data_IF_689412770104
#
_entry.id   IF_689412770104
#
_cell.length_a   1.000
_cell.length_b   1.000
_cell.length_c   1.000
_cell.angle_alpha   90.00
_cell.angle_beta   90.00
_cell.angle_gamma   90.00
#
_symmetry.space_group_name_H-M   'P 1'
#
loop_
_entity.id
_entity.type
_entity.pdbx_description
1 polymer ?
#
# COMPACT_ATOMS: atom_id res chain seq x y z
N UNK A 1 40.60 11.74 -4.67
CA UNK A 1 42.07 11.64 -3.82
C UNK A 1 42.33 10.67 -3.93
N UNK A 2 42.27 9.61 -3.29
CA UNK A 2 43.24 8.37 -3.44
C UNK A 2 43.20 8.27 -4.58
N UNK A 3 42.08 7.80 -5.04
CA UNK A 3 42.29 7.01 -6.74
C UNK A 3 43.20 7.91 -7.94
N UNK A 4 43.29 9.40 -7.65
CA UNK A 4 43.77 10.29 -8.67
C UNK A 4 45.36 9.96 -8.22
N UNK A 5 45.69 10.11 -6.67
CA UNK A 5 46.64 9.76 -6.92
C UNK A 5 47.62 8.73 -6.66
N UNK A 6 47.27 7.49 -6.88
CA UNK A 6 47.20 6.11 -7.22
C UNK A 6 46.98 5.82 -8.45
N UNK A 7 46.12 6.64 -9.32
CA UNK A 7 46.87 6.35 -11.00
C UNK A 7 48.07 7.23 -11.32
N UNK A 8 48.49 8.53 -10.73
CA UNK A 8 49.71 9.30 -10.78
C UNK A 8 51.01 8.38 -10.91
N UNK A 9 51.22 7.87 -9.50
CA UNK A 9 51.72 6.26 -9.16
C UNK A 9 52.03 5.42 -10.11
N UNK A 10 51.37 5.22 -9.91
CA UNK A 10 51.09 3.66 -11.01
C UNK A 10 51.26 3.52 -12.21
N UNK A 11 51.09 4.78 -12.95
CA UNK A 11 51.32 5.25 -13.95
C UNK A 11 52.98 5.54 -14.32
N UNK A 12 53.43 6.23 -13.34
CA UNK A 12 55.22 6.93 -13.07
C UNK A 12 55.82 5.69 -13.01
N UNK A 13 55.46 4.28 -12.45
CA UNK A 13 56.44 3.31 -11.94
C UNK A 13 56.12 2.60 -13.35
N UNK A 14 54.76 2.06 -13.98
CA UNK A 14 54.47 1.34 -15.17
C UNK A 14 55.09 1.87 -16.31
N UNK A 15 55.47 2.87 -16.56
CA UNK A 15 55.92 3.75 -17.34
C UNK A 15 57.14 3.80 -18.60
N UNK A 16 58.36 3.12 -17.47
CA UNK A 16 59.38 2.51 -18.02
C UNK A 16 59.23 0.90 -18.88
N UNK A 17 58.70 0.52 -18.61
CA UNK A 17 57.93 -1.05 -18.60
C UNK A 17 56.95 -0.79 -19.79
N UNK A 18 55.62 0.12 -19.94
CA UNK A 18 55.04 0.43 -21.13
C UNK A 18 56.52 0.94 -22.24
N UNK A 19 57.04 2.29 -22.00
CA UNK A 19 57.62 2.62 -22.90
C UNK A 19 58.48 1.84 -24.24
N UNK A 20 59.50 0.86 -23.00
CA UNK A 20 60.16 -0.26 -23.51
C UNK A 20 59.70 -1.30 -23.99
N UNK A 21 58.39 -1.53 -24.03
CA UNK A 21 57.63 -2.68 -24.68
C UNK A 21 56.89 -1.95 -26.09
N UNK A 22 56.55 -0.30 -26.16
CA UNK A 22 56.29 0.19 -26.86
C UNK A 22 57.40 0.38 -27.84
N UNK A 23 58.35 0.81 -27.70
CA UNK A 23 59.99 1.62 -28.46
C UNK A 23 59.93 -0.43 -29.24
N UNK A 24 60.23 -1.25 -28.52
CA UNK A 24 60.01 -2.57 -29.13
C UNK A 24 59.42 -3.23 -30.07
N UNK A 25 57.97 -2.78 -30.30
CA UNK A 25 56.70 -3.21 -30.71
C UNK A 25 57.54 -2.78 -32.22
N UNK A 26 57.41 -1.41 -31.66
CA UNK A 26 57.74 -0.12 -33.12
C UNK A 26 58.95 -0.59 -33.77
N UNK A 27 60.22 -0.82 -33.18
CA UNK A 27 61.19 -1.20 -33.40
C UNK A 27 61.17 -2.72 -34.21
N UNK A 28 60.17 -3.85 -33.69
CA UNK A 28 60.28 -5.02 -34.57
C UNK A 28 59.44 -4.98 -35.62
N UNK A 29 58.75 -3.91 -36.16
CA UNK A 29 57.97 -3.26 -37.27
C UNK A 29 58.67 -2.76 -37.98
N UNK A 30 59.42 -1.95 -37.97
CA UNK A 30 60.85 -1.62 -38.74
C UNK A 30 61.90 -1.95 -39.18
N UNK A 31 62.65 -2.44 -38.27
CA UNK A 31 63.30 -3.31 -38.78
C UNK A 31 63.55 -5.25 -37.69
N UNK A 32 63.27 -6.19 -38.47
CA UNK A 32 63.22 -7.49 -37.74
C UNK A 32 64.65 -8.07 -37.28
N UNK A 33 65.55 -7.14 -37.57
CA UNK A 33 66.89 -8.50 -37.88
C UNK A 33 67.83 -8.27 -36.60
N UNK A 34 67.60 -6.79 -36.21
CA UNK A 34 68.00 -6.74 -34.90
C UNK A 34 67.95 -6.50 -33.16
N UNK A 35 67.64 -7.57 -32.85
CA UNK A 35 67.39 -8.39 -31.64
C UNK A 35 68.19 -7.62 -30.17
N UNK A 36 69.19 -7.57 -30.08
CA UNK A 36 70.14 -7.73 -29.20
C UNK A 36 70.35 -6.00 -28.87
N UNK A 37 69.51 -5.64 -27.53
CA UNK A 37 70.09 -4.48 -26.92
C UNK A 37 69.16 -2.90 -27.55
N UNK A 38 68.16 -3.36 -28.02
CA UNK A 38 67.52 -2.51 -28.21
C UNK A 38 66.16 -2.25 -26.97
N UNK A 39 66.88 -1.53 -25.83
CA UNK A 39 66.29 -0.20 -25.23
C UNK A 39 65.89 0.97 -25.15
N UNK A 40 65.04 1.55 -24.88
CA UNK A 40 64.52 2.98 -24.82
C UNK A 40 65.41 3.56 -23.62
N UNK A 41 66.84 4.42 -24.00
CA UNK A 41 67.20 4.85 -23.10
C UNK A 41 67.19 6.21 -22.53
N UNK A 42 65.81 6.75 -22.74
CA UNK A 42 64.67 7.59 -22.03
C UNK A 42 63.94 7.26 -21.02
N UNK A 43 63.75 6.29 -21.04
CA UNK A 43 61.90 5.44 -20.35
C UNK A 43 62.54 5.34 -18.74
N UNK A 44 63.72 5.96 -18.45
CA UNK A 44 63.88 5.87 -17.15
C UNK A 44 64.35 7.33 -16.75
N UNK A 45 64.56 7.77 -18.02
CA UNK A 45 64.60 9.14 -17.64
C UNK A 45 63.57 10.28 -16.90
N UNK A 46 63.78 10.64 -15.32
CA UNK A 46 62.94 11.02 -14.65
C UNK A 46 62.00 12.42 -15.74
N UNK A 47 62.51 12.71 -16.37
CA UNK A 47 61.43 13.91 -17.49
C UNK A 47 60.07 13.07 -17.79
N UNK A 48 60.61 12.00 -18.15
CA UNK A 48 59.68 10.32 -19.00
C UNK A 48 58.31 10.30 -17.97
N UNK A 49 59.12 9.76 -16.86
CA UNK A 49 58.81 9.41 -15.71
C UNK A 49 57.59 11.01 -14.96
N UNK A 50 58.25 11.84 -15.34
CA UNK A 50 57.16 12.93 -14.60
C UNK A 50 55.75 13.22 -15.19
N UNK A 51 56.04 13.32 -16.88
CA UNK A 51 54.87 13.39 -18.20
C UNK A 51 53.92 12.01 -17.46
N UNK A 52 54.31 11.05 -18.17
CA UNK A 52 53.84 9.86 -17.72
C UNK A 52 52.77 10.09 -15.92
N UNK A 53 53.51 10.43 -15.19
CA UNK A 53 52.71 10.41 -13.88
C UNK A 53 51.51 12.07 -13.91
N UNK A 54 51.96 12.70 -14.79
CA UNK A 54 50.91 13.82 -14.98
C UNK A 54 50.33 13.73 -15.71
N UNK A 55 50.15 12.30 -16.96
CA UNK A 55 48.89 11.86 -17.76
C UNK A 55 48.06 10.80 -16.46
N UNK A 56 48.86 10.38 -15.50
CA UNK A 56 48.36 9.54 -15.05
C UNK A 56 47.53 10.05 -13.93
N UNK A 57 47.72 10.92 -13.65
CA UNK A 57 47.08 11.68 -12.76
C UNK A 57 45.60 12.70 -13.21
N UNK A 58 46.13 12.88 -14.43
CA UNK A 58 44.75 13.51 -14.90
C UNK A 58 43.83 11.99 -15.21
N UNK A 59 43.94 11.10 -15.93
CA UNK A 59 43.55 10.00 -16.13
C UNK A 59 42.89 9.00 -15.08
N UNK A 60 43.66 9.52 -13.50
CA UNK A 60 43.14 9.04 -12.43
C UNK A 60 41.72 10.01 -11.94
N UNK A 61 42.07 11.16 -12.23
CA UNK A 61 40.91 12.28 -11.98
C UNK A 61 39.25 11.82 -12.85
N UNK A 62 39.84 11.87 -13.98
CA UNK A 62 38.62 11.44 -14.92
C UNK A 62 38.26 10.37 -14.27
N UNK A 63 39.16 8.83 -14.02
CA UNK A 63 37.89 7.68 -13.55
C UNK A 63 37.28 7.94 -12.11
N UNK A 64 38.15 8.68 -11.14
CA UNK A 64 37.83 9.26 -10.02
C UNK A 64 36.49 10.01 -10.06
N UNK A 65 36.24 10.85 -11.12
CA UNK A 65 34.61 11.33 -11.00
C UNK A 65 33.56 10.62 -11.73
N UNK A 66 34.19 9.53 -12.61
CA UNK A 66 33.49 8.43 -12.89
C UNK A 66 32.65 7.55 -11.91
N UNK A 67 33.46 7.27 -11.43
CA UNK A 67 33.13 6.26 -10.18
C UNK A 67 32.41 6.75 -9.09
N UNK A 68 32.38 8.00 -8.85
CA UNK A 68 31.69 8.67 -7.90
C UNK A 68 30.11 9.01 -8.69
N UNK A 69 30.34 9.66 -9.89
CA UNK A 69 29.28 9.46 -10.09
C UNK A 69 28.09 8.61 -10.61
N UNK A 70 29.00 7.28 -10.70
CA UNK A 70 28.04 5.62 -10.96
C UNK A 70 28.09 5.61 -9.32
N UNK A 71 28.63 5.74 -8.55
CA UNK A 71 28.53 5.45 -7.10
C UNK A 71 27.29 5.95 -6.41
N UNK A 72 26.97 7.01 -7.12
CA UNK A 72 26.00 7.73 -6.39
C UNK A 72 24.60 7.43 -7.27
N UNK A 73 24.61 7.24 -8.40
CA UNK A 73 23.50 6.32 -9.16
C UNK A 73 23.15 5.11 -8.16
N UNK A 74 24.35 4.50 -8.18
CA UNK A 74 23.87 2.87 -7.38
C UNK A 74 23.26 2.97 -6.08
N UNK A 75 24.18 3.98 -5.41
CA UNK A 75 23.55 4.21 -4.00
C UNK A 75 22.11 5.19 -3.90
N UNK A 76 21.73 6.04 -4.85
CA UNK A 76 20.40 6.32 -5.26
C UNK A 76 19.35 5.04 -5.18
N UNK A 77 19.45 3.76 -6.29
CA UNK A 77 19.21 2.91 -7.00
C UNK A 77 18.93 2.16 -5.76
N UNK A 78 19.98 1.59 -4.87
CA UNK A 78 20.08 0.96 -3.75
C UNK A 78 18.99 1.19 -2.97
N UNK A 79 18.94 2.55 -2.80
CA UNK A 79 17.96 3.22 -1.40
C UNK A 79 16.83 3.05 -1.54
N UNK A 80 16.43 3.35 -3.04
CA UNK A 80 14.73 3.01 -4.21
C UNK A 80 14.62 1.48 -3.82
N UNK A 81 15.09 0.82 -3.61
CA UNK A 81 14.91 -0.71 -3.35
C UNK A 81 14.23 -1.19 -2.10
N UNK A 82 13.50 -2.36 -2.53
CA UNK A 82 12.84 -3.03 -1.48
C UNK A 82 13.77 -3.73 -1.10
N UNK A 83 13.26 -4.40 0.39
CA UNK A 83 13.97 -5.16 1.00
C UNK A 83 14.16 -6.61 0.27
N UNK A 84 13.17 -6.87 -0.12
CA UNK A 84 12.96 -8.20 -0.50
C UNK A 84 14.07 -8.01 -2.13
N UNK A 85 13.99 -7.03 -3.11
CA UNK A 85 15.19 -6.65 -4.15
C UNK A 85 16.59 -6.97 -3.35
N UNK A 86 16.40 -6.29 -2.24
CA UNK A 86 17.94 -6.54 -1.96
C UNK A 86 18.46 -7.58 -1.46
N UNK A 87 17.83 -8.44 -1.39
CA UNK A 87 17.57 -9.70 -0.74
C UNK A 87 18.25 -10.76 -1.06
N UNK A 88 17.64 -10.56 -3.05
CA UNK A 88 17.43 -11.55 -4.18
C UNK A 88 18.99 -11.08 -5.24
N UNK A 89 19.05 -9.60 -4.67
CA UNK A 89 20.59 -9.22 -5.53
C UNK A 89 21.71 -10.06 -4.94
N UNK A 90 21.94 -9.95 -3.34
CA UNK A 90 22.87 -10.79 -2.60
C UNK A 90 22.32 -12.12 -2.64
N UNK A 91 21.51 -12.80 -2.68
CA UNK A 91 21.52 -14.14 -2.96
C UNK A 91 22.21 -14.29 -4.31
N UNK A 92 21.41 -13.79 -5.08
CA UNK A 92 21.48 -14.14 -6.41
C UNK A 92 22.92 -13.50 -6.81
N UNK A 93 23.87 -12.79 -6.36
CA UNK A 93 25.06 -13.11 -6.54
C UNK A 93 25.93 -13.90 -6.00
N UNK A 94 25.91 -13.63 -4.82
CA UNK A 94 26.33 -15.23 -3.85
C UNK A 94 26.11 -16.75 -4.53
N UNK A 95 24.91 -16.88 -4.94
CA UNK A 95 24.85 -18.17 -5.54
C UNK A 95 25.18 -18.07 -7.15
N UNK A 96 25.67 -17.14 -8.01
CA UNK A 96 26.00 -17.24 -8.73
C UNK A 96 27.63 -17.36 -9.04
N UNK A 97 28.21 -16.64 -8.09
CA UNK A 97 29.40 -16.60 -7.50
C UNK A 97 29.94 -18.28 -7.50
N UNK A 98 28.96 -18.58 -5.90
CA UNK A 98 29.12 -20.31 -6.39
C UNK A 98 29.44 -21.46 -7.47
N UNK A 99 28.01 -20.98 -8.41
CA UNK A 99 27.68 -21.76 -9.03
C UNK A 99 28.59 -21.66 -10.30
N UNK A 100 29.84 -20.58 -10.35
CA UNK A 100 30.57 -20.11 -11.13
C UNK A 100 31.76 -20.80 -10.72
N UNK A 101 32.06 -21.46 -10.01
CA UNK A 101 33.48 -22.07 -9.48
C UNK A 101 33.68 -23.28 -10.26
N UNK A 102 32.64 -24.07 -10.07
CA UNK A 102 33.52 -25.69 -11.65
C UNK A 102 33.00 -24.98 -12.82
N UNK A 103 32.96 -23.65 -13.27
CA UNK A 103 33.22 -23.92 -14.60
C UNK A 103 34.11 -22.63 -14.66
N UNK A 104 35.01 -22.19 -13.40
CA UNK A 104 36.37 -21.70 -13.38
C UNK A 104 37.52 -22.40 -13.42
N UNK A 105 37.52 -23.65 -13.00
CA UNK A 105 38.51 -24.40 -12.88
C UNK A 105 38.45 -25.25 -14.32
N UNK A 106 37.29 -25.37 -14.82
CA UNK A 106 37.40 -25.82 -16.40
C UNK A 106 38.05 -24.53 -17.30
N UNK A 107 37.88 -23.34 -17.08
CA UNK A 107 38.26 -22.30 -17.55
C UNK A 107 40.25 -21.79 -17.76
N UNK A 108 40.53 -22.64 -16.16
CA UNK A 108 41.80 -22.20 -16.01
C UNK A 108 42.87 -23.69 -17.03
N UNK A 109 41.90 -24.99 -16.82
CA UNK A 109 42.55 -25.59 -18.07
C UNK A 109 42.74 -25.64 -19.26
N UNK A 110 41.82 -24.44 -19.56
CA UNK A 110 41.81 -24.00 -21.50
C UNK A 110 42.95 -23.42 -21.71
N UNK A 111 44.22 -22.76 -20.61
CA UNK A 111 45.26 -22.03 -20.74
C UNK A 111 44.85 -20.85 -21.59
N UNK A 112 44.14 -19.81 -21.23
CA UNK A 112 44.17 -18.64 -22.30
C UNK A 112 45.04 -17.33 -21.90
N UNK A 113 45.62 -18.02 -21.60
CA UNK A 113 46.78 -16.59 -21.25
C UNK A 113 46.57 -15.20 -20.64
N UNK A 114 46.69 -14.24 -21.61
CA UNK A 114 46.67 -12.85 -21.34
C UNK A 114 45.03 -13.05 -20.95
N UNK A 115 44.15 -13.24 -21.59
CA UNK A 115 42.19 -13.67 -21.43
C UNK A 115 41.63 -14.39 -20.05
N UNK A 116 42.89 -14.80 -19.50
CA UNK A 116 42.11 -15.41 -18.18
C UNK A 116 41.29 -14.34 -17.13
N UNK A 117 41.93 -13.41 -16.86
CA UNK A 117 41.27 -12.73 -16.22
C UNK A 117 40.12 -12.03 -16.57
N UNK A 118 39.99 -11.85 -17.82
CA UNK A 118 38.81 -11.30 -18.46
C UNK A 118 37.52 -11.71 -18.29
N UNK A 119 37.88 -13.69 -18.84
CA UNK A 119 37.14 -14.48 -18.83
C UNK A 119 36.62 -14.63 -17.55
N UNK A 120 37.50 -14.94 -16.71
CA UNK A 120 37.15 -15.33 -15.05
C UNK A 120 35.76 -13.69 -14.82
N UNK A 121 36.18 -12.79 -14.96
CA UNK A 121 34.92 -11.51 -14.72
C UNK A 121 33.89 -11.73 -15.27
N UNK A 122 34.18 -11.93 -16.92
CA UNK A 122 33.21 -12.23 -17.34
C UNK A 122 31.72 -13.51 -17.06
N UNK A 123 32.80 -14.58 -16.74
CA UNK A 123 31.86 -15.34 -16.35
C UNK A 123 31.62 -15.70 -15.02
N UNK A 124 31.92 -15.11 -14.19
CA UNK A 124 31.65 -14.50 -12.74
C UNK A 124 30.28 -14.24 -12.64
N UNK A 125 30.50 -12.61 -13.45
CA UNK A 125 29.34 -11.51 -14.03
C UNK A 125 27.74 -12.24 -14.40
N UNK A 126 28.37 -13.12 -15.13
CA UNK A 126 27.26 -13.72 -16.29
C UNK A 126 26.47 -14.77 -15.63
N UNK A 127 27.28 -15.72 -14.43
CA UNK A 127 26.21 -16.54 -13.93
C UNK A 127 25.62 -15.63 -12.50
N UNK A 128 26.18 -14.80 -11.93
CA UNK A 128 25.75 -13.60 -11.01
C UNK A 128 24.10 -13.08 -11.86
N UNK A 129 24.55 -12.84 -12.93
CA UNK A 129 22.85 -11.86 -13.41
C UNK A 129 22.28 -13.14 -13.23
N UNK A 130 22.54 -14.16 -14.24
CA UNK A 130 21.68 -15.36 -14.48
C UNK A 130 20.84 -15.75 -13.10
N UNK A 131 21.78 -16.09 -12.43
CA UNK A 131 21.23 -16.07 -11.02
C UNK A 131 20.48 -15.42 -10.76
N UNK A 132 20.45 -14.25 -10.27
CA UNK A 132 20.07 -13.21 -9.59
C UNK A 132 18.63 -12.83 -10.82
N UNK A 133 18.55 -13.15 -12.11
CA UNK A 133 17.43 -12.81 -13.20
C UNK A 133 16.15 -14.15 -12.31
N UNK A 134 17.25 -15.31 -12.81
CA UNK A 134 16.29 -17.07 -12.12
C UNK A 134 15.55 -16.42 -10.37
N UNK A 135 16.28 -15.98 -9.66
CA UNK A 135 15.47 -15.57 -8.24
C UNK A 135 14.38 -14.51 -8.68
N UNK A 136 14.52 -13.76 -9.45
CA UNK A 136 13.61 -12.10 -9.70
C UNK A 136 12.36 -13.00 -10.33
N UNK A 137 12.81 -14.26 -10.99
CA UNK A 137 11.61 -14.64 -11.65
C UNK A 137 10.90 -15.41 -11.08
N UNK A 138 10.77 -15.42 -9.67
CA UNK A 138 10.14 -16.54 -8.70
C UNK A 138 9.84 -15.90 -7.32
N UNK A 139 10.04 -14.70 -7.96
CA UNK A 139 9.90 -13.37 -6.52
C UNK A 139 8.71 -13.71 -5.41
N UNK A 140 7.58 -14.27 -6.24
CA UNK A 140 6.33 -14.17 -5.60
C UNK A 140 6.11 -15.61 -4.71
N UNK A 141 7.41 -16.44 -4.93
CA UNK A 141 7.20 -17.96 -4.21
C UNK A 141 8.47 -17.83 -2.77
N UNK A 142 9.11 -16.79 -2.78
CA UNK A 142 10.27 -16.70 -2.15
C UNK A 142 10.05 -15.95 -1.05
N UNK A 143 10.58 -16.71 0.37
CA UNK A 143 10.03 -16.22 1.54
C UNK A 143 10.18 -14.95 2.15
N UNK A 144 11.30 -14.50 1.67
CA UNK A 144 12.02 -12.89 1.86
C UNK A 144 10.82 -11.76 1.00
N UNK A 145 9.77 -12.52 0.13
CA UNK A 145 8.65 -11.48 -0.83
C UNK A 145 7.95 -11.72 0.07
N UNK A 146 7.33 -12.90 0.97
CA UNK A 146 6.06 -13.02 1.80
C UNK A 146 5.67 -11.87 3.26
N UNK A 147 6.59 -11.05 2.87
CA UNK A 147 6.20 -9.70 3.46
C UNK A 147 5.67 -8.79 2.19
N UNK A 148 5.84 -8.89 1.28
CA UNK A 148 5.21 -7.64 0.29
C UNK A 148 3.83 -8.34 -0.22
N UNK A 149 3.47 -9.49 -0.31
CA UNK A 149 2.28 -9.58 -0.77
C UNK A 149 1.40 -9.22 0.12
N UNK A 150 1.38 -8.68 1.18
CA UNK A 150 0.36 -8.33 1.92
C UNK A 150 1.12 -6.35 2.01
N UNK A 151 2.17 -6.04 1.47
CA UNK A 151 3.07 -4.52 1.24
C UNK A 151 2.90 -4.09 0.00
N UNK A 152 2.74 -4.46 -1.19
CA UNK A 152 2.74 -4.86 -2.62
C UNK A 152 1.36 -4.57 -3.28
N UNK A 153 0.45 -4.03 -2.63
CA UNK A 153 -0.93 -2.79 -2.32
C UNK A 153 0.40 -1.99 -1.16
N UNK A 154 0.51 -0.55 -1.83
CA UNK A 154 1.43 0.62 -1.50
C UNK A 154 -0.14 1.13 -0.36
N UNK A 155 -0.88 0.44 0.20
CA UNK A 155 -2.07 0.48 1.00
C UNK A 155 -2.73 2.92 -0.03
N UNK A 156 -2.36 2.25 -1.12
CA UNK A 156 -3.26 2.73 -1.85
C UNK A 156 -4.44 2.88 -2.68
N UNK A 157 -5.38 3.71 -2.12
CA UNK A 157 -6.70 3.69 -2.31
C UNK A 157 -7.29 4.75 -2.76
N UNK A 158 -7.98 4.33 -4.02
CA UNK A 158 -7.95 5.70 -5.27
C UNK A 158 -9.60 6.10 -5.22
N UNK A 159 -9.92 7.22 -5.07
CA UNK A 159 -11.01 7.71 -4.16
C UNK A 159 -11.66 7.97 -6.14
N UNK A 160 -13.05 7.35 -5.90
CA UNK A 160 -14.31 7.70 -6.99
C UNK A 160 -15.22 9.50 -6.33
N UNK A 161 -15.80 9.86 -7.34
CA UNK A 161 -16.36 11.08 -7.14
C UNK A 161 -17.20 10.60 -6.71
N UNK A 162 -18.26 9.66 -6.70
CA UNK A 162 -19.22 9.13 -6.16
C UNK A 162 -19.62 8.98 -4.99
N UNK A 163 -18.47 8.38 -4.01
CA UNK A 163 -17.38 8.50 -2.82
C UNK A 163 -17.24 9.70 -1.67
N UNK A 164 -16.83 10.53 -2.67
CA UNK A 164 -16.25 11.88 -2.40
C UNK A 164 -17.83 12.71 -1.85
N UNK A 165 -18.79 12.83 -2.85
CA UNK A 165 -19.94 13.23 -2.63
C UNK A 165 -20.89 12.92 -1.74
N UNK A 166 -20.91 11.48 -1.10
CA UNK A 166 -21.39 10.89 -0.51
C UNK A 166 -20.63 11.55 0.96
N UNK A 167 -19.34 11.28 1.13
CA UNK A 167 -19.19 12.00 2.41
C UNK A 167 -18.69 10.89 3.13
N UNK A 168 -19.23 9.97 3.46
CA UNK A 168 -19.06 8.54 4.58
C UNK A 168 -17.43 7.78 4.44
N UNK A 169 -17.02 8.71 3.61
CA UNK A 169 -15.15 8.24 3.81
C UNK A 169 -14.35 8.46 4.29
N UNK A 170 -15.01 10.14 5.18
CA UNK A 170 -14.28 10.48 5.92
C UNK A 170 -14.56 9.99 7.68
N UNK A 171 -15.79 10.11 7.68
CA UNK A 171 -16.05 9.27 8.77
C UNK A 171 -15.30 8.06 8.98
N UNK A 172 -15.94 7.17 8.04
CA UNK A 172 -15.05 6.12 7.80
C UNK A 172 -13.07 5.63 8.15
N UNK A 173 -12.04 6.56 7.33
CA UNK A 173 -11.09 7.10 7.54
C UNK A 173 -10.66 7.60 8.98
N UNK A 174 -11.62 8.31 10.25
CA UNK A 174 -11.72 8.83 11.08
C UNK A 174 -11.26 7.95 12.19
N UNK A 175 -12.03 6.88 12.25
CA UNK A 175 -12.37 5.24 12.52
C UNK A 175 -11.52 4.37 12.51
N UNK A 176 -10.55 4.85 11.86
CA UNK A 176 -8.70 3.79 11.29
C UNK A 176 -9.30 2.70 10.23
N UNK A 177 -10.64 2.20 9.95
CA UNK A 177 -11.14 1.13 9.62
C UNK A 177 -10.39 1.23 8.00
N UNK A 178 -9.97 2.59 7.55
CA UNK A 178 -8.98 3.19 6.23
C UNK A 178 -7.79 3.08 6.29
N UNK A 179 -7.13 1.85 6.50
CA UNK A 179 -5.96 2.24 6.48
C UNK A 179 -4.57 2.20 4.98
N UNK A 180 -4.05 3.00 5.47
CA UNK A 180 -3.09 3.06 3.36
C UNK A 180 -3.08 5.00 3.30
N UNK A 181 -2.34 4.90 1.75
CA UNK A 181 -2.32 6.19 1.83
C UNK A 181 -3.58 6.31 0.33
N UNK A 182 -4.22 7.69 0.43
CA UNK A 182 -5.44 7.93 0.02
C UNK A 182 -5.02 8.28 -1.43
N UNK A 183 -5.65 8.35 -2.47
CA UNK A 183 -5.26 8.79 -3.90
C UNK A 183 -6.61 9.44 -4.34
N UNK A 184 -6.61 10.78 -5.14
CA UNK A 184 -7.54 11.04 -5.90
C UNK A 184 -6.99 11.57 -7.24
N UNK A 185 -7.66 11.36 -8.09
CA UNK A 185 -7.21 11.27 -9.71
C UNK A 185 -7.47 12.54 -10.07
N UNK A 186 -6.65 13.38 -11.12
CA UNK A 186 -6.83 15.00 -11.19
C UNK A 186 -8.29 14.51 -11.76
N UNK A 187 -8.50 14.19 -12.76
CA UNK A 187 -9.93 13.99 -13.55
C UNK A 187 -11.23 13.65 -12.78
N UNK A 188 -11.21 13.02 -11.44
CA UNK A 188 -11.85 12.72 -10.36
C UNK A 188 -11.96 13.90 -9.80
N UNK A 189 -11.11 15.32 -9.29
CA UNK A 189 -11.33 16.60 -8.86
C UNK A 189 -11.59 17.26 -10.21
N UNK A 190 -11.36 17.11 -11.25
CA UNK A 190 -12.06 18.17 -12.41
C UNK A 190 -13.72 17.60 -12.66
N UNK A 191 -14.14 16.12 -12.30
CA UNK A 191 -15.58 16.07 -12.29
C UNK A 191 -16.13 16.84 -11.10
N UNK A 192 -15.58 16.67 -9.84
CA UNK A 192 -16.16 17.59 -8.86
C UNK A 192 -16.17 18.73 -9.17
N UNK A 193 -15.46 19.88 -9.63
CA UNK A 193 -15.34 20.80 -9.83
C UNK A 193 -16.25 20.74 -10.95
N UNK A 194 -16.84 20.55 -12.03
CA UNK A 194 -17.92 20.58 -13.06
C UNK A 194 -19.03 20.43 -12.30
N UNK A 195 -18.99 19.44 -11.36
CA UNK A 195 -20.70 18.70 -10.35
C UNK A 195 -20.63 20.23 -10.28
N UNK A 196 -19.56 20.95 -8.94
CA UNK A 196 -19.66 22.24 -8.38
C UNK A 196 -20.51 23.21 -9.24
N UNK A 197 -20.22 23.54 -10.08
CA UNK A 197 -20.47 24.11 -11.17
C UNK A 197 -21.58 24.46 -12.12
N UNK A 198 -22.56 23.46 -11.85
CA UNK A 198 -23.54 22.84 -12.54
C UNK A 198 -24.67 23.92 -12.61
N UNK A 199 -25.29 24.39 -13.47
CA UNK A 199 -26.81 24.84 -13.31
C UNK A 199 -27.83 24.42 -12.60
N UNK A 200 -27.68 23.25 -12.39
CA UNK A 200 -28.88 23.14 -11.37
C UNK A 200 -28.35 23.06 -9.66
N UNK A 201 -29.18 23.45 -8.94
CA UNK A 201 -28.67 24.25 -7.51
C UNK A 201 -28.44 22.21 -6.80
N UNK A 202 -29.10 21.55 -7.03
CA UNK A 202 -28.98 20.65 -6.31
C UNK A 202 -27.29 19.30 -6.51
N UNK A 203 -27.55 19.50 -8.10
CA UNK A 203 -25.74 19.20 -8.11
C UNK A 203 -25.16 20.10 -7.89
N UNK A 204 -24.77 21.32 -7.87
CA UNK A 204 -24.13 22.36 -7.41
C UNK A 204 -23.68 21.58 -5.64
N UNK A 205 -24.62 21.73 -5.18
CA UNK A 205 -24.76 21.30 -4.03
C UNK A 205 -24.06 20.39 -3.60
N UNK A 206 -24.09 19.25 -4.50
CA UNK A 206 -23.22 17.97 -4.21
C UNK A 206 -21.92 17.87 -4.55
N UNK A 207 -21.36 18.97 -5.46
CA UNK A 207 -20.17 18.88 -6.53
C UNK A 207 -19.26 19.62 -4.48
N UNK A 208 -20.09 21.18 -4.60
CA UNK A 208 -19.73 21.90 -3.09
C UNK A 208 -19.29 20.72 -2.45
N UNK A 209 -19.95 19.91 -1.62
CA UNK A 209 -20.07 18.92 -0.50
C UNK A 209 -18.89 18.03 -0.78
N UNK A 210 -18.69 17.74 -2.15
CA UNK A 210 -17.51 16.47 -2.21
C UNK A 210 -15.75 17.30 -2.39
N UNK A 211 -15.79 18.73 -2.53
CA UNK A 211 -14.97 19.51 -2.32
C UNK A 211 -14.38 19.05 -1.16
N UNK A 212 -15.23 19.82 0.01
CA UNK A 212 -15.73 20.19 1.56
C UNK A 212 -14.77 19.00 1.98
N UNK A 213 -15.29 17.68 1.65
CA UNK A 213 -15.04 16.41 2.09
C UNK A 213 -13.55 16.04 1.72
N UNK A 214 -13.04 16.60 0.43
CA UNK A 214 -11.59 16.51 -0.41
C UNK A 214 -10.67 16.77 1.12
N UNK A 215 -11.27 18.42 0.95
CA UNK A 215 -10.29 19.54 1.82
C UNK A 215 -10.04 19.22 3.29
N UNK A 216 -11.19 18.25 3.73
CA UNK A 216 -11.00 17.72 5.10
C UNK A 216 -10.51 16.48 5.04
N UNK A 217 -10.50 15.76 4.45
CA UNK A 217 -9.41 14.38 3.98
C UNK A 217 -8.06 14.88 3.69
N UNK A 218 -8.09 16.26 2.87
CA UNK A 218 -6.35 16.65 2.99
C UNK A 218 -5.67 16.94 4.04
N UNK A 219 -6.68 18.05 4.96
CA UNK A 219 -6.31 18.24 6.32
C UNK A 219 -5.90 16.66 7.26
N UNK A 220 -6.75 15.78 7.15
CA UNK A 220 -6.54 15.21 8.18
C UNK A 220 -5.68 13.53 8.38
N UNK A 221 -5.94 13.18 6.69
CA UNK A 221 -5.09 11.74 6.24
C UNK A 221 -3.84 12.40 5.55
N UNK A 222 -3.19 11.18 5.20
CA UNK A 222 -2.03 11.20 4.14
C UNK A 222 -2.72 10.88 2.39
N UNK A 223 -3.33 12.37 2.17
CA UNK A 223 -4.12 12.04 0.61
C UNK A 223 -3.12 12.36 0.09
N UNK A 224 -3.06 12.40 -1.30
CA UNK A 224 -2.49 12.51 -2.49
C UNK A 224 -3.54 13.10 -3.91
N UNK A 225 -2.61 14.18 -4.25
CA UNK A 225 -4.11 14.56 -5.56
C UNK A 225 -2.75 14.50 -6.60
N UNK A 226 -3.32 14.63 -7.60
CA UNK A 226 -2.50 14.56 -9.17
C UNK A 226 -1.54 13.96 -9.12
N UNK A 227 -0.75 13.40 -8.58
CA UNK A 227 0.56 12.80 -8.46
C UNK A 227 0.59 12.32 -9.82
N UNK A 228 -0.22 10.75 -10.10
CA UNK A 228 -0.18 10.20 -10.88
C UNK A 228 -0.86 10.22 -12.30
N UNK A 229 -1.57 11.11 -12.73
CA UNK A 229 -2.21 11.44 -13.99
C UNK A 229 -1.45 10.88 -15.20
N UNK A 230 -0.34 11.57 -14.91
CA UNK A 230 0.67 10.52 -16.83
C UNK A 230 0.22 9.00 -16.49
N UNK A 231 -0.13 8.34 -15.93
CA UNK A 231 -0.83 6.39 -15.68
C UNK A 231 -1.25 6.60 -16.15
N UNK A 232 -2.36 7.40 -16.66
CA UNK A 232 -3.82 7.27 -17.45
C UNK A 232 -4.24 8.54 -17.84
N UNK A 233 -3.38 8.19 -19.20
CA UNK A 233 -3.71 8.98 -20.40
C UNK A 233 -5.14 9.46 -20.97
N UNK A 234 -5.46 10.95 -21.03
CA UNK A 234 -6.84 10.81 -21.58
C UNK A 234 -7.18 9.92 -22.80
N UNK A 235 -7.87 8.70 -23.49
CA UNK A 235 -7.98 8.27 -24.56
C UNK A 235 -9.34 8.24 -24.94
N UNK A 236 -10.53 9.18 -24.36
CA UNK A 236 -11.80 9.59 -24.72
C UNK A 236 -12.47 8.81 -23.55
N UNK A 237 -12.19 7.64 -23.24
CA UNK A 237 -12.58 6.46 -22.36
C UNK A 237 -13.06 7.18 -21.46
N UNK A 238 -14.34 6.53 -20.59
CA UNK A 238 -15.41 7.44 -19.58
C UNK A 238 -14.47 7.33 -18.59
N UNK A 239 -14.90 7.84 -17.19
CA UNK A 239 -13.99 7.76 -15.69
C UNK A 239 -14.05 6.95 -15.14
N UNK A 240 -14.86 5.99 -15.17
CA UNK A 240 -14.67 4.36 -14.72
C UNK A 240 -13.65 3.64 -15.37
N UNK A 241 -13.48 3.62 -16.51
CA UNK A 241 -12.09 2.95 -17.84
C UNK A 241 -10.97 3.75 -17.23
N UNK A 242 -10.70 4.66 -16.87
CA UNK A 242 -9.41 5.49 -16.40
C UNK A 242 -9.36 5.13 -14.91
N UNK A 243 -10.11 4.89 -14.26
CA UNK A 243 -9.86 4.64 -12.67
C UNK A 243 -9.59 3.04 -12.69
N UNK A 244 -10.39 2.39 -13.27
CA UNK A 244 -9.59 0.42 -13.38
C UNK A 244 -8.12 0.95 -13.93
N UNK A 245 -8.32 1.47 -15.64
CA UNK A 245 -6.22 1.51 -15.80
C UNK A 245 -5.62 2.22 -14.34
N UNK A 246 -5.52 2.97 -14.05
CA UNK A 246 -4.79 4.02 -13.01
C UNK A 246 -4.76 3.15 -11.97
N UNK A 247 -5.83 2.05 -11.37
CA UNK A 247 -5.75 1.17 -10.35
C UNK A 247 -5.11 -0.17 -10.91
N UNK A 248 -4.54 -0.61 -11.56
CA UNK A 248 -4.07 -1.63 -12.53
C UNK A 248 -2.39 -1.09 -12.29
N UNK A 249 -2.55 0.05 -13.20
CA UNK A 249 -0.93 0.72 -13.18
C UNK A 249 0.03 0.60 -11.93
N UNK A 250 -1.62 1.44 -10.93
CA UNK A 250 -0.59 1.83 -9.35
C UNK A 250 -0.50 0.27 -8.36
N UNK A 251 -0.97 -0.63 -8.43
CA UNK A 251 -1.42 -1.96 -7.75
C UNK A 251 -2.42 -1.22 -6.56
N UNK A 252 -3.44 -0.47 -7.10
CA UNK A 252 -3.87 0.15 -6.02
C UNK A 252 -5.90 -0.35 -5.56
N UNK A 253 -6.27 0.00 -4.37
CA UNK A 253 -7.53 -0.10 -4.60
C UNK A 253 -8.36 0.59 -4.99
N UNK A 254 -9.54 0.75 -5.34
CA UNK A 254 -10.34 1.33 -6.25
C UNK A 254 -11.84 1.36 -4.72
N UNK A 255 -11.71 2.69 -3.93
CA UNK A 255 -12.80 3.28 -2.90
C UNK A 255 -14.43 3.69 -4.14
N UNK A 256 -15.33 2.19 -3.91
CA UNK A 256 -16.50 3.35 -4.87
C UNK A 256 -17.44 2.70 -4.28
N UNK A 257 -18.43 3.91 -4.21
CA UNK A 257 -19.90 3.13 -4.53
C UNK A 257 -21.04 2.79 -5.12
N UNK A 258 -20.41 3.23 -6.64
CA UNK A 258 -21.02 2.38 -8.16
C UNK A 258 -20.87 0.78 -8.02
N UNK A 259 -21.97 0.26 -7.86
CA UNK A 259 -22.36 -1.50 -8.20
C UNK A 259 -21.43 -1.81 -9.62
N UNK A 260 -21.85 -0.84 -10.64
CA UNK A 260 -21.02 -1.17 -11.97
C UNK A 260 -19.70 -1.00 -12.14
N UNK A 261 -19.31 -0.35 -11.46
CA UNK A 261 -17.70 0.35 -11.35
C UNK A 261 -17.09 -1.09 -10.73
N UNK A 262 -17.91 -1.33 -9.27
CA UNK A 262 -17.59 -2.57 -8.02
C UNK A 262 -17.17 -3.99 -9.80
N UNK A 263 -18.71 -3.65 -10.19
CA UNK A 263 -18.39 -5.59 -11.06
C UNK A 263 -17.33 -5.13 -12.29
N UNK A 264 -17.28 -4.43 -12.73
CA UNK A 264 -15.96 -4.36 -13.88
C UNK A 264 -14.71 -4.06 -13.57
N UNK A 265 -14.29 -3.28 -12.01
CA UNK A 265 -12.88 -3.43 -11.83
C UNK A 265 -12.59 -4.90 -11.25
N UNK A 266 -13.99 -5.66 -10.52
CA UNK A 266 -13.21 -6.82 -10.13
C UNK A 266 -13.28 -7.96 -11.10
N UNK A 267 -13.91 -7.97 -12.39
CA UNK A 267 -13.51 -9.02 -13.46
C UNK A 267 -12.40 -8.54 -13.79
N UNK A 268 -11.75 -6.93 -13.89
CA UNK A 268 -10.41 -6.60 -14.40
C UNK A 268 -9.53 -7.22 -13.29
N UNK A 269 -9.40 -7.70 -12.11
CA UNK A 269 -8.60 -7.79 -10.73
C UNK A 269 -8.24 -6.96 -10.15
N UNK A 270 -8.73 -5.77 -10.34
CA UNK A 270 -8.81 -4.92 -8.98
C UNK A 270 -9.52 -4.84 -7.77
N UNK A 271 -9.05 -5.04 -6.61
CA UNK A 271 -9.70 -4.94 -5.29
C UNK A 271 -10.80 -3.85 -5.32
N UNK A 272 -12.25 -4.08 -4.96
CA UNK A 272 -12.36 -2.82 -4.55
C UNK A 272 -13.59 -2.85 -3.15
N UNK A 273 -13.22 -0.98 -2.33
CA UNK A 273 -13.50 -1.45 -1.60
C UNK A 273 -14.91 -0.59 -1.54
N UNK A 274 -16.15 -1.08 -1.30
CA UNK A 274 -17.47 -0.23 -1.36
C UNK A 274 -18.20 -0.07 0.29
N UNK A 275 -18.43 1.15 0.31
CA UNK A 275 -19.12 2.05 1.93
C UNK A 275 -20.63 1.01 1.80
N UNK A 276 -21.30 0.47 0.63
CA UNK A 276 -22.54 0.62 0.95
C UNK A 276 -22.48 -1.20 1.13
N UNK A 277 -20.98 -1.81 0.76
CA UNK A 277 -20.77 -3.32 0.72
C UNK A 277 -20.61 -3.88 2.56
N UNK A 278 -19.73 -2.87 3.02
CA UNK A 278 -19.50 -2.63 4.66
C UNK A 278 -20.70 -2.07 5.53
N UNK A 279 -22.05 -1.27 5.26
CA UNK A 279 -22.47 -0.81 5.85
C UNK A 279 -23.13 -1.98 6.02
N UNK A 280 -23.52 -2.52 4.47
CA UNK A 280 -24.54 -3.74 4.26
C UNK A 280 -24.01 -4.90 5.65
N UNK A 281 -22.80 -5.13 5.43
CA UNK A 281 -21.57 -6.18 6.45
C UNK A 281 -22.12 -5.85 7.98
N UNK A 282 -22.03 -4.95 8.00
CA UNK A 282 -22.32 -3.97 9.41
C UNK A 282 -23.87 -4.02 9.98
N UNK A 283 -25.17 -4.55 9.29
CA UNK A 283 -25.67 -4.56 9.92
C UNK A 283 -26.67 -5.89 10.85
N UNK A 284 -26.83 -5.81 11.70
CA UNK A 284 -27.15 -6.18 13.21
C UNK A 284 -27.68 -7.76 12.22
N UNK A 285 -26.58 -8.92 13.15
CA UNK A 285 -26.64 -10.50 12.70
C UNK A 285 -27.41 -11.07 13.56
N UNK A 286 -28.43 -10.79 13.54
CA UNK A 286 -29.87 -11.41 14.48
C UNK A 286 -29.95 -13.32 14.35
N UNK A 287 -30.03 -13.62 15.21
CA UNK A 287 -29.95 -15.23 15.22
C UNK A 287 -31.91 -15.63 15.62
N UNK A 288 -32.14 -16.76 14.49
CA UNK A 288 -32.95 -17.64 15.56
C UNK A 288 -33.08 -17.79 16.79
N UNK A 289 -34.08 -17.68 17.63
CA UNK A 289 -34.32 -17.62 18.98
C UNK A 289 -33.48 -16.63 20.09
N UNK A 290 -32.96 -15.55 18.91
CA UNK A 290 -32.93 -14.74 19.67
C UNK A 290 -33.57 -13.19 20.07
N UNK A 291 -33.58 -13.12 21.06
CA UNK A 291 -34.27 -12.01 22.31
C UNK A 291 -34.29 -10.57 21.56
N UNK A 292 -35.46 -9.53 21.29
CA UNK A 292 -35.24 -8.56 20.67
C UNK A 292 -36.63 -7.61 21.55
N UNK A 293 -35.91 -6.68 21.70
CA UNK A 293 -36.95 -5.27 22.12
C UNK A 293 -37.01 -4.12 21.45
N UNK A 294 -39.14 -4.29 20.82
CA UNK A 294 -38.93 -3.58 19.50
C UNK A 294 -40.46 -2.57 19.75
N UNK A 295 -40.27 -1.76 18.93
CA UNK A 295 -41.12 -0.69 19.22
C UNK A 295 -42.41 -1.14 17.83
N UNK A 296 -43.66 -1.56 17.97
CA UNK A 296 -44.44 -1.61 16.87
C UNK A 296 -45.05 -0.51 16.27
N UNK A 297 -44.49 -0.27 15.07
CA UNK A 297 -44.69 0.67 14.30
C UNK A 297 -46.42 0.82 13.89
N UNK A 298 -46.18 -0.28 13.28
CA UNK A 298 -47.82 -0.59 12.04
C UNK A 298 -48.39 -1.63 11.96
N UNK A 299 -49.31 -2.10 11.48
CA UNK A 299 -50.23 -3.12 11.00
C UNK A 299 -49.45 -4.06 10.31
N UNK A 300 -48.80 -5.36 10.84
CA UNK A 300 -48.62 -5.93 9.41
C UNK A 300 -49.50 -6.58 8.08
N UNK A 301 -49.16 -7.19 7.07
CA UNK A 301 -49.72 -7.68 6.42
C UNK A 301 -50.61 -8.70 6.43
N UNK A 302 -50.24 -9.90 7.17
CA UNK A 302 -51.32 -10.83 7.87
C UNK A 302 -52.31 -10.48 9.19
N UNK A 303 -53.29 -11.14 9.30
CA UNK A 303 -54.08 -10.69 10.69
C UNK A 303 -53.24 -11.15 11.83
N UNK A 304 -53.23 -10.08 12.87
CA UNK A 304 -52.47 -9.88 13.84
C UNK A 304 -51.10 -9.57 13.85
N UNK A 305 -50.55 -9.97 12.75
CA UNK A 305 -49.15 -9.17 12.47
C UNK A 305 -49.05 -7.69 12.76
N UNK A 306 -48.08 -7.44 13.30
CA UNK A 306 -47.18 -5.86 13.27
C UNK A 306 -45.74 -6.24 13.07
N UNK A 307 -45.34 -4.36 12.79
CA UNK A 307 -44.17 -4.52 11.77
C UNK A 307 -43.29 -3.29 12.86
N UNK A 308 -42.49 -3.85 13.35
CA UNK A 308 -41.13 -3.09 13.86
C UNK A 308 -39.81 -3.11 13.35
N UNK A 309 -38.83 -1.73 13.51
CA UNK A 309 -38.06 -1.73 12.71
C UNK A 309 -36.90 -1.64 14.03
N UNK A 310 -35.47 -2.73 13.37
CA UNK A 310 -34.52 -2.32 14.39
C UNK A 310 -34.04 -1.15 13.82
N UNK A 311 -32.54 -0.54 15.04
CA UNK A 311 -31.77 0.36 14.69
C UNK A 311 -31.14 0.76 13.22
N UNK A 312 -30.76 -0.22 12.77
CA UNK A 312 -30.12 0.06 11.09
C UNK A 312 -31.60 -0.37 9.87
N UNK A 313 -32.73 -0.15 10.50
CA UNK A 313 -33.36 0.12 9.82
C UNK A 313 -34.34 -1.52 9.13
N UNK A 314 -33.56 -2.51 9.57
CA UNK A 314 -34.01 -3.74 9.12
C UNK A 314 -36.01 -4.31 9.71
N UNK A 315 -36.41 -4.46 8.71
CA UNK A 315 -37.84 -4.95 9.40
C UNK A 315 -38.30 -5.81 10.07
N UNK A 316 -39.06 -6.40 11.08
CA UNK A 316 -39.15 -7.31 11.81
C UNK A 316 -40.47 -7.48 11.95
N UNK A 317 -41.14 -8.15 11.49
CA UNK A 317 -42.63 -8.90 11.59
C UNK A 317 -42.71 -9.58 12.62
N UNK A 318 -43.86 -9.26 13.71
CA UNK A 318 -43.88 -9.87 15.05
C UNK A 318 -45.34 -10.06 14.91
N UNK A 319 -45.16 -11.83 15.01
CA UNK A 319 -46.81 -12.46 15.38
C UNK A 319 -47.01 -12.04 16.55
N UNK A 320 -48.78 -11.92 16.75
CA UNK A 320 -49.52 -11.31 17.67
C UNK A 320 -48.82 -9.67 17.78
N UNK A 321 -47.95 -9.23 17.17
CA UNK A 321 -47.98 -7.70 17.29
C UNK A 321 -48.89 -7.08 17.20
N UNK A 322 -49.86 -6.82 17.00
CA UNK A 322 -50.92 -6.23 16.35
C UNK A 322 -51.94 -5.34 17.88
N UNK A 323 -51.64 -6.38 19.07
CA UNK A 323 -52.49 -5.70 19.96
C UNK A 323 -51.21 -4.80 21.08
N UNK A 324 -50.15 -4.97 20.31
CA UNK A 324 -49.04 -4.21 20.93
C UNK A 324 -48.67 -2.96 19.87
N UNK A 325 -49.68 -2.15 19.26
CA UNK A 325 -49.52 -1.32 18.16
C UNK A 325 -48.99 -0.12 19.18
N UNK A 326 -48.03 0.95 18.66
CA UNK A 326 -47.61 2.12 19.85
C UNK A 326 -46.80 1.80 20.77
N UNK A 327 -46.48 0.33 21.01
CA UNK A 327 -45.90 -0.12 22.77
C UNK A 327 -44.79 -0.90 21.96
N UNK A 328 -44.13 -0.73 22.90
CA UNK A 328 -42.23 -1.19 23.10
C UNK A 328 -42.73 -2.63 23.66
N UNK A 329 -42.10 -3.95 22.60
CA UNK A 329 -42.78 -5.55 23.37
C UNK A 329 -41.21 -5.91 22.86
N UNK A 330 -40.83 -7.25 24.29
CA UNK A 330 -39.90 -8.03 24.61
C UNK A 330 -40.43 -9.37 23.04
N UNK A 331 -39.91 -9.36 22.20
CA UNK A 331 -39.78 -10.58 21.04
C UNK A 331 -38.61 -11.43 20.97
N UNK A 332 -39.08 -13.07 20.62
CA UNK A 332 -38.15 -13.65 20.25
C UNK A 332 -38.23 -13.93 18.68
N UNK A 333 -36.66 -14.24 17.83
CA UNK A 333 -36.79 -14.03 16.56
C UNK A 333 -37.40 -15.82 16.15
N UNK A 334 -38.11 -15.60 15.69
CA UNK A 334 -38.04 -17.27 14.84
C UNK A 334 -37.66 -17.23 13.44
N UNK A 335 -37.42 -16.51 12.49
CA UNK A 335 -37.05 -16.65 11.16
C UNK A 335 -36.61 -15.73 10.90
N UNK A 336 -35.35 -15.60 9.84
CA UNK A 336 -34.36 -14.88 9.39
C UNK A 336 -34.58 -15.26 7.68
N UNK A 337 -35.43 -14.05 6.38
CA UNK A 337 -35.47 -14.27 5.68
C UNK A 337 -34.55 -13.19 4.94
N UNK A 338 -33.82 -13.68 3.80
CA UNK A 338 -32.91 -12.64 2.77
C UNK A 338 -34.00 -11.94 1.28
N UNK A 339 -34.25 -11.17 1.33
CA UNK A 339 -35.35 -10.89 -0.07
C UNK A 339 -34.09 -9.97 -0.56
N UNK A 340 -34.89 -9.59 -1.78
CA UNK A 340 -34.25 -8.56 -2.53
C UNK A 340 -34.53 -7.05 -2.41
N UNK A 341 -34.34 -6.31 -1.03
CA UNK A 341 -35.05 -5.44 -0.80
C UNK A 341 -34.27 -5.90 0.74
N UNK A 342 -33.17 -6.46 0.97
CA UNK A 342 -32.68 -6.73 2.65
C UNK A 342 -33.34 -7.79 3.30
N UNK A 343 -32.78 -8.05 4.27
CA UNK A 343 -33.08 -8.90 5.71
C UNK A 343 -34.36 -8.99 5.98
N UNK A 344 -35.55 -9.54 6.47
CA UNK A 344 -36.52 -9.71 6.77
C UNK A 344 -36.46 -10.38 8.33
N UNK A 345 -36.97 -9.59 9.42
CA UNK A 345 -36.63 -10.85 10.61
C UNK A 345 -38.16 -10.97 10.65
N UNK A 346 -38.51 -12.28 11.35
CA UNK A 346 -39.67 -13.03 11.72
C UNK A 346 -39.72 -13.01 13.35
N UNK A 347 -40.88 -12.72 13.92
CA UNK A 347 -40.56 -12.60 15.59
C UNK A 347 -41.85 -12.63 16.06
N UNK A 348 -41.76 -13.31 17.36
CA UNK A 348 -43.21 -13.68 18.07
C UNK A 348 -43.12 -13.61 19.28
N UNK A 349 -43.91 -12.77 19.89
CA UNK A 349 -43.93 -12.60 21.03
C UNK A 349 -43.55 -13.02 22.97
N UNK A 350 -42.36 -12.37 23.30
CA UNK A 350 -42.44 -13.41 24.39
C UNK A 350 -43.06 -12.88 25.41
N UNK A 351 -43.92 -13.67 26.08
CA UNK A 351 -44.80 -13.79 26.74
C UNK A 351 -44.17 -14.25 28.20
N UNK A 352 -42.98 -14.53 28.40
CA UNK A 352 -42.40 -14.72 29.63
C UNK A 352 -41.65 -13.51 30.25
N UNK A 353 -41.33 -12.21 29.32
CA UNK A 353 -41.16 -11.38 29.83
C UNK A 353 -41.88 -10.02 30.76
N UNK A 354 -43.20 -10.47 30.32
CA UNK A 354 -44.45 -9.84 30.94
C UNK A 354 -45.12 -10.01 32.39
N UNK A 355 -44.30 -11.20 33.03
CA UNK A 355 -44.84 -11.37 33.96
C UNK A 355 -44.25 -11.05 35.20
N UNK A 356 -42.73 -10.96 34.58
CA UNK A 356 -41.20 -10.60 35.84
C UNK A 356 -41.14 -8.88 36.10
N UNK A 357 -42.43 -7.76 35.89
CA UNK A 357 -42.60 -6.37 36.14
C UNK A 357 -43.79 -6.25 37.30
N UNK A 358 -44.32 -6.77 37.92
CA UNK A 358 -45.27 -6.84 38.80
C UNK A 358 -44.06 -6.20 40.23
N UNK A 359 -44.29 -5.33 40.55
CA UNK A 359 -44.21 -5.08 42.17
C UNK A 359 -44.83 -5.79 43.33
N UNK A 360 -44.20 -6.78 43.86
CA UNK A 360 -44.94 -7.31 45.03
C UNK A 360 -44.95 -6.68 46.08
N UNK A 361 -45.99 -5.77 46.21
CA UNK A 361 -46.57 -5.01 46.79
C UNK A 361 -47.21 -5.62 48.24
N UNK A 362 -46.20 -6.64 48.95
CA UNK A 362 -46.75 -7.40 50.37
C UNK A 362 -45.30 -7.31 50.56
N UNK A 363 -44.92 -6.70 51.54
CA UNK A 363 -44.38 -6.77 52.83
C UNK A 363 -43.42 -4.86 53.02
N UNK A 364 -44.29 -3.95 53.93
CA UNK A 364 -43.62 -3.23 54.54
C UNK A 364 -45.00 -2.69 55.42
N UNK A 365 -45.22 -3.62 56.39
CA UNK A 365 -45.86 -3.17 57.89
C UNK A 365 -45.12 -3.82 58.79
N UNK A 366 -43.87 -2.99 59.05
CA UNK A 366 -42.75 -2.94 59.79
C UNK A 366 -42.42 -1.65 60.35
N UNK A 367 -43.35 -0.77 61.40
CA UNK A 367 -43.53 0.32 61.80
C UNK A 367 -41.75 1.09 62.13
N UNK A 368 -40.75 0.25 62.72
CA UNK A 368 -39.60 0.51 63.12
C UNK A 368 -38.51 0.96 62.05
N UNK A 369 -38.63 1.24 60.96
CA UNK A 369 -37.56 1.20 60.02
C UNK A 369 -38.16 2.85 59.74
N UNK A 370 -38.93 3.31 59.97
CA UNK A 370 -39.07 4.49 59.25
C UNK A 370 -38.46 5.63 59.90
N UNK A 371 -38.20 5.53 61.13
CA UNK A 371 -37.60 6.78 61.98
C UNK A 371 -36.35 6.92 61.84
N UNK A 372 -35.45 5.84 61.42
CA UNK A 372 -34.03 5.63 60.94
C UNK A 372 -33.89 7.04 59.38
N UNK A 373 -34.61 6.69 58.53
CA UNK A 373 -34.40 7.58 57.19
C UNK A 373 -34.87 9.17 57.51
N UNK A 374 -35.47 9.42 58.63
CA UNK A 374 -35.61 10.82 58.33
C UNK A 374 -34.46 11.97 58.79
N UNK A 375 -33.28 11.69 59.17
CA UNK A 375 -32.29 12.13 59.60
C UNK A 375 -31.13 12.04 58.98
N UNK A 376 -30.99 11.74 57.63
CA UNK A 376 -29.88 11.90 56.61
C UNK A 376 -30.09 12.77 56.18
N UNK A 377 -31.40 13.27 55.11
CA UNK A 377 -31.40 14.00 54.42
C UNK A 377 -31.04 15.79 54.54
N UNK A 378 -30.96 15.95 55.85
CA UNK A 378 -30.31 17.79 56.08
C UNK A 378 -28.78 17.51 55.85
N UNK A 379 -27.92 17.03 55.68
CA UNK A 379 -26.12 16.99 55.50
C UNK A 379 -25.91 16.76 54.02
N UNK A 380 -26.99 16.89 53.49
CA UNK A 380 -25.93 16.47 51.88
C UNK A 380 -26.00 18.22 50.92
N UNK A 381 -26.62 19.14 51.54
CA UNK A 381 -27.01 20.09 50.90
C UNK A 381 -25.89 21.49 50.81
N UNK A 382 -24.76 21.21 51.13
CA UNK A 382 -23.64 22.58 50.73
C UNK A 382 -22.70 21.82 50.15
N UNK A 383 -22.19 22.29 49.58
CA UNK A 383 -21.07 22.29 48.22
C UNK A 383 -21.17 21.66 46.77
N UNK A 384 -21.23 22.63 46.01
CA UNK A 384 -21.45 22.76 44.59
C UNK A 384 -21.00 23.50 43.71
N UNK A 385 -20.57 24.91 44.15
CA UNK A 385 -20.32 25.98 43.02
C UNK A 385 -18.78 26.15 42.58
N UNK A 386 -18.26 26.33 41.84
CA UNK A 386 -17.21 26.24 40.41
C UNK A 386 -16.68 24.78 40.62
N UNK A 387 -16.06 24.82 39.02
CA UNK A 387 -15.29 25.66 38.05
C UNK A 387 -16.20 25.42 36.68
#
# INVERSE_FOLDING_TARGET
MILTVAGGVAFAVASPMALDAIYRWVAMLINPGEQDNLGYSGANSPITQLAFGVLGLVAGAGLARTFVLVGDKVAEWWVTMDTGERVTLFLGTFAGIITSMPFLLLLNSLNLGIYIPLAVIGLTLGFSALSVYALNSMAEILPWYKGSTRRGRRGLRILDTNVLIDGRIYDLARTGFLEGQLYVPGFVLDELQYIADSHDPLRRQRGRRGLDILRHLEADFPLEVRIHDRLAPDLNDGVDSRLVRLAKALGADIITNDFNLNRVASIQAVRVLSINDLAMAMRANVMPKEGLYLHIVREGNQPGQGIGYLEDGTMVVVDGGKEFLGTDVDVTVTQVIQTERGKMIFAEIDFQAAHDGEPDNRKNDDPELARKRGDTRKRTQSYGKGF
#
